data_IF_341544214338
#
_entry.id   IF_341544214338
#
_cell.length_a   1.000
_cell.length_b   1.000
_cell.length_c   1.000
_cell.angle_alpha   90.00
_cell.angle_beta   90.00
_cell.angle_gamma   90.00
#
_symmetry.space_group_name_H-M   'P 1'
#
loop_
_entity.id
_entity.type
_entity.pdbx_description
1 polymer ?
#
# COMPACT_ATOMS: atom_id res chain seq x y z
N UNK A 1 25.53 41.28 7.94
CA UNK A 1 24.34 41.19 6.23
C UNK A 1 24.03 39.60 6.67
N UNK A 2 22.97 39.06 6.55
CA UNK A 2 22.55 37.75 6.55
C UNK A 2 22.40 36.95 5.42
N UNK A 3 22.90 35.84 5.62
CA UNK A 3 23.48 34.92 4.87
C UNK A 3 22.03 34.44 3.86
N UNK A 4 22.29 33.98 2.37
CA UNK A 4 21.73 33.62 1.57
C UNK A 4 20.78 32.27 2.12
N UNK A 5 19.42 32.17 2.01
CA UNK A 5 18.79 31.11 2.85
C UNK A 5 18.15 30.43 1.08
N UNK A 6 18.55 28.80 1.40
CA UNK A 6 18.35 28.30 0.17
C UNK A 6 16.88 28.31 0.33
N UNK A 7 16.12 28.58 -0.67
CA UNK A 7 14.95 28.76 -0.86
C UNK A 7 14.12 27.26 -1.14
N UNK A 8 12.76 26.78 -0.89
CA UNK A 8 12.39 25.96 -0.90
C UNK A 8 12.86 24.72 -1.27
N UNK A 9 12.56 23.71 -0.83
CA UNK A 9 12.50 22.24 -1.76
C UNK A 9 12.32 22.11 -2.85
N UNK A 10 13.51 22.26 -3.51
CA UNK A 10 13.28 21.82 -5.02
C UNK A 10 13.06 20.48 -5.17
N UNK A 11 11.41 20.12 -5.59
CA UNK A 11 11.03 18.69 -5.95
C UNK A 11 11.67 18.31 -7.04
N UNK A 12 12.55 17.23 -6.40
CA UNK A 12 13.09 16.53 -7.75
C UNK A 12 12.33 16.02 -8.63
N UNK A 13 12.50 15.96 -9.59
CA UNK A 13 11.64 15.50 -10.85
C UNK A 13 12.07 13.78 -10.71
N UNK A 14 11.64 12.93 -10.54
CA UNK A 14 11.50 11.61 -10.68
C UNK A 14 10.82 11.45 -11.81
N UNK A 15 11.78 10.61 -12.73
CA UNK A 15 12.02 10.07 -14.04
C UNK A 15 10.48 9.55 -13.97
N UNK A 16 9.34 10.81 -14.61
CA UNK A 16 8.00 10.15 -14.98
C UNK A 16 8.06 8.63 -15.72
N UNK A 17 9.42 8.46 -16.84
CA UNK A 17 8.82 7.53 -17.93
C UNK A 17 9.31 6.17 -17.35
N UNK A 18 9.59 5.54 -15.86
CA UNK A 18 10.11 4.70 -14.97
C UNK A 18 8.55 4.27 -14.26
N UNK A 19 7.59 5.42 -14.57
CA UNK A 19 6.31 4.43 -13.30
C UNK A 19 5.41 4.18 -13.77
N UNK A 20 5.33 4.20 -15.44
CA UNK A 20 4.11 3.85 -16.14
C UNK A 20 3.89 2.30 -16.27
N UNK A 21 5.50 1.40 -16.54
CA UNK A 21 5.06 0.05 -17.24
C UNK A 21 4.87 -0.70 -16.29
N UNK A 22 5.11 -0.52 -14.42
CA UNK A 22 5.02 -1.95 -13.95
C UNK A 22 4.73 -0.96 -12.18
N UNK A 23 3.52 -0.34 -12.58
CA UNK A 23 2.88 0.07 -10.73
C UNK A 23 2.15 -0.89 -10.64
N UNK A 24 2.20 -1.77 -9.37
CA UNK A 24 1.48 -2.59 -8.70
C UNK A 24 1.25 -2.14 -7.37
N UNK A 25 -0.14 -2.65 -6.74
CA UNK A 25 -0.14 -2.55 -5.58
C UNK A 25 0.74 -3.66 -4.44
N UNK A 26 1.42 -3.25 -4.00
CA UNK A 26 2.64 -3.72 -3.28
C UNK A 26 2.29 -4.33 -1.46
N UNK A 27 1.60 -3.47 -0.74
CA UNK A 27 1.38 -3.77 0.56
C UNK A 27 -0.39 -3.98 0.61
N UNK A 28 -0.37 -5.52 1.14
CA UNK A 28 -2.07 -5.54 1.68
C UNK A 28 -2.53 -6.14 2.62
N UNK A 29 -3.88 -5.58 3.02
CA UNK A 29 -4.23 -6.35 4.18
C UNK A 29 -4.96 -7.32 4.01
N UNK A 30 -4.36 -8.35 5.50
CA UNK A 30 -5.02 -9.81 5.47
C UNK A 30 -5.72 -9.77 6.34
N UNK A 31 -7.14 -9.77 6.73
CA UNK A 31 -8.30 -9.76 7.63
C UNK A 31 -8.92 -11.14 8.24
N UNK A 32 -8.90 -11.94 8.55
CA UNK A 32 -9.69 -13.13 9.32
C UNK A 32 -11.42 -12.77 9.37
N UNK A 33 -12.01 -13.49 8.43
CA UNK A 33 -13.66 -13.77 8.63
C UNK A 33 -13.57 -14.69 9.64
N UNK A 34 -14.35 -14.21 10.37
CA UNK A 34 -14.72 -15.37 11.58
C UNK A 34 -15.91 -14.20 12.15
N UNK A 35 -16.97 -15.22 12.67
CA UNK A 35 -18.04 -15.28 13.58
C UNK A 35 -17.72 -14.59 15.04
N UNK A 36 -16.94 -14.98 15.48
CA UNK A 36 -16.12 -15.06 16.94
C UNK A 36 -15.30 -14.03 17.09
N UNK A 37 -14.72 -12.96 16.09
CA UNK A 37 -13.91 -11.92 16.07
C UNK A 37 -12.53 -12.36 16.49
N UNK A 38 -12.43 -13.65 15.91
CA UNK A 38 -10.34 -14.27 15.73
C UNK A 38 -9.96 -13.42 15.07
N UNK A 39 -8.88 -13.29 15.58
CA UNK A 39 -7.92 -12.54 14.64
C UNK A 39 -6.38 -13.14 14.45
N UNK A 40 -5.41 -12.86 14.23
CA UNK A 40 -4.08 -13.78 13.81
C UNK A 40 -3.17 -13.66 14.90
N UNK A 41 -3.78 -13.00 16.20
CA UNK A 41 -2.65 -12.70 17.30
C UNK A 41 -2.84 -14.55 17.98
N UNK A 42 -3.90 -14.90 17.86
CA UNK A 42 -3.54 -16.28 18.26
C UNK A 42 -2.84 -17.62 16.98
N UNK A 43 -2.80 -17.01 16.10
CA UNK A 43 -2.48 -17.88 14.99
C UNK A 43 -1.33 -17.82 15.01
N UNK A 44 -0.23 -19.04 15.02
CA UNK A 44 1.17 -19.23 14.88
C UNK A 44 1.50 -18.68 13.79
N UNK A 45 3.18 -17.63 14.22
CA UNK A 45 3.60 -17.00 12.98
C UNK A 45 4.13 -17.93 12.04
N UNK A 46 4.88 -19.19 12.51
CA UNK A 46 5.33 -20.30 11.49
C UNK A 46 4.34 -20.74 10.82
N UNK A 47 2.70 -20.66 10.99
CA UNK A 47 2.03 -20.96 10.46
C UNK A 47 1.45 -20.23 9.44
N UNK A 48 1.47 -19.01 9.89
CA UNK A 48 1.17 -17.86 8.88
C UNK A 48 2.32 -17.69 7.72
N UNK A 49 3.33 -17.74 7.96
CA UNK A 49 4.85 -17.85 6.84
C UNK A 49 4.37 -18.53 6.06
N UNK A 50 4.42 -20.32 6.81
CA UNK A 50 4.00 -21.59 5.57
C UNK A 50 2.88 -21.25 4.53
N UNK A 51 1.86 -20.96 5.50
CA UNK A 51 0.15 -20.88 4.61
C UNK A 51 0.48 -19.68 3.38
N UNK A 52 1.22 -18.50 3.79
CA UNK A 52 1.23 -17.30 2.68
C UNK A 52 2.48 -17.85 2.01
N UNK A 53 3.64 -18.42 2.17
CA UNK A 53 4.79 -19.10 1.35
C UNK A 53 4.31 -20.18 0.78
N UNK A 54 3.58 -20.93 1.12
CA UNK A 54 2.27 -21.82 0.26
C UNK A 54 1.53 -21.30 -0.96
N UNK A 55 1.41 -20.33 -0.73
CA UNK A 55 0.10 -19.60 -1.46
C UNK A 55 0.61 -18.96 -2.72
N UNK A 56 1.89 -18.17 -2.01
CA UNK A 56 2.35 -16.78 -3.07
C UNK A 56 4.12 -16.79 -3.83
N UNK A 57 4.65 -18.40 -2.65
CA UNK A 57 5.79 -18.61 -2.49
C UNK A 57 6.24 -17.22 -2.24
N UNK A 58 8.01 -17.18 -2.41
CA UNK A 58 8.33 -16.12 -1.18
C UNK A 58 8.23 -14.62 -1.33
N UNK A 59 7.76 -14.11 -0.78
CA UNK A 59 7.16 -12.99 -0.37
C UNK A 59 7.89 -11.83 0.01
N UNK A 60 7.91 -10.36 0.32
CA UNK A 60 8.98 -9.37 0.72
C UNK A 60 8.75 -9.25 2.30
N UNK A 61 8.04 -9.08 2.71
CA UNK A 61 7.56 -9.01 4.58
C UNK A 61 6.32 -9.68 4.61
N UNK A 62 6.15 -10.27 6.35
CA UNK A 62 4.61 -10.26 6.52
C UNK A 62 4.37 -9.84 8.04
N UNK A 63 4.30 -8.92 8.34
CA UNK A 63 3.76 -8.56 9.45
C UNK A 63 2.41 -8.58 10.09
N UNK A 64 1.95 -9.12 11.72
CA UNK A 64 0.78 -9.03 12.32
C UNK A 64 1.07 -7.36 12.81
N UNK A 65 0.03 -6.58 12.31
CA UNK A 65 -0.55 -5.59 12.92
C UNK A 65 -1.20 -5.57 14.20
N UNK A 66 -1.28 -4.50 15.10
CA UNK A 66 -2.05 -4.13 16.29
C UNK A 66 -3.98 -4.52 16.44
N UNK A 67 -4.39 -4.21 14.83
CA UNK A 67 -5.22 -4.60 14.81
C UNK A 67 -5.89 -6.61 14.83
N UNK A 68 -4.79 -6.94 15.07
CA UNK A 68 -4.65 -8.41 14.59
C UNK A 68 -4.98 -8.95 12.84
N UNK A 69 -4.94 -7.89 12.17
CA UNK A 69 -4.70 -8.50 10.83
C UNK A 69 -3.20 -8.60 10.60
N UNK A 70 -3.11 -9.27 9.63
CA UNK A 70 -2.04 -9.66 8.33
C UNK A 70 -1.55 -8.56 7.78
N UNK A 71 -0.07 -7.56 7.81
CA UNK A 71 0.20 -6.67 6.70
C UNK A 71 1.08 -7.69 5.68
N UNK A 72 0.90 -7.52 3.91
CA UNK A 72 1.65 -8.31 3.35
C UNK A 72 2.34 -7.53 2.55
N UNK A 73 3.31 -7.67 2.29
CA UNK A 73 4.20 -6.99 1.04
C UNK A 73 4.60 -8.06 0.45
N UNK A 74 4.51 -7.72 -1.18
CA UNK A 74 4.74 -8.59 -2.24
C UNK A 74 5.89 -7.82 -3.17
N UNK A 75 6.79 -8.92 -4.13
CA UNK A 75 7.95 -8.47 -4.45
C UNK A 75 7.51 -7.94 -6.23
N UNK A 76 6.28 -9.00 -6.71
CA UNK A 76 5.92 -9.28 -8.08
C UNK A 76 4.84 -8.98 -8.26
N UNK A 77 4.24 -8.21 -9.29
CA UNK A 77 2.90 -7.80 -9.92
C UNK A 77 1.96 -9.50 -9.91
N UNK A 78 2.54 -10.39 -10.07
CA UNK A 78 2.31 -11.76 -10.17
C UNK A 78 1.42 -11.96 -9.15
N UNK A 79 2.31 -12.11 -7.54
CA UNK A 79 1.79 -12.28 -6.50
C UNK A 79 1.01 -11.12 -5.74
N UNK A 80 0.96 -9.41 -6.71
CA UNK A 80 0.00 -9.02 -5.91
C UNK A 80 -1.65 -9.50 -7.03
N UNK A 81 -1.46 -9.97 -8.18
CA UNK A 81 -2.58 -10.53 -8.66
C UNK A 81 -3.55 -11.57 -7.95
N UNK A 82 -2.54 -12.67 -7.67
CA UNK A 82 -2.81 -13.63 -6.66
C UNK A 82 -3.26 -13.43 -5.53
N UNK A 83 -2.53 -12.62 -4.01
CA UNK A 83 -3.18 -12.23 -3.00
C UNK A 83 -4.30 -11.82 -3.19
N UNK A 84 -4.87 -11.16 -4.15
CA UNK A 84 -6.25 -10.66 -3.93
C UNK A 84 -7.04 -11.46 -4.31
N UNK A 85 -6.73 -12.71 -5.01
CA UNK A 85 -7.57 -13.73 -5.17
C UNK A 85 -7.23 -14.78 -4.16
N UNK A 86 -6.74 -14.62 -2.82
CA UNK A 86 -6.94 -15.70 -1.76
C UNK A 86 -8.03 -15.24 -0.85
N UNK A 87 -8.64 -16.51 -0.79
CA UNK A 87 -10.07 -16.28 0.01
C UNK A 87 -9.76 -17.03 1.50
N UNK A 88 -8.65 -17.55 1.21
CA UNK A 88 -8.43 -18.71 2.24
C UNK A 88 -6.56 -18.27 3.02
N UNK A 89 -6.59 -18.96 4.28
CA UNK A 89 -4.94 -19.04 4.45
C UNK A 89 -5.08 -20.61 4.95
N UNK A 90 -4.99 -21.73 4.68
CA UNK A 90 -5.33 -23.40 5.18
C UNK A 90 -6.54 -23.15 5.22
N UNK A 91 -6.86 -23.53 6.53
CA UNK A 91 -8.44 -23.73 7.46
C UNK A 91 -9.30 -22.54 7.29
N UNK A 92 -8.15 -21.47 7.56
CA UNK A 92 -8.61 -19.50 7.99
C UNK A 92 -9.21 -19.39 6.93
N UNK A 93 -10.86 -18.82 6.96
CA UNK A 93 -11.16 -18.01 5.65
C UNK A 93 -10.89 -16.31 6.24
N UNK A 94 -10.23 -15.73 5.02
CA UNK A 94 -9.69 -14.19 4.93
C UNK A 94 -10.18 -13.70 3.56
N UNK A 95 -10.52 -12.33 3.45
CA UNK A 95 -10.19 -11.11 3.06
C UNK A 95 -9.02 -10.43 3.09
N UNK A 96 -8.98 -10.32 1.23
CA UNK A 96 -7.35 -9.30 1.26
C UNK A 96 -8.04 -7.62 0.77
N UNK A 97 -7.65 -6.76 1.36
CA UNK A 97 -7.77 -5.72 0.31
C UNK A 97 -5.95 -4.95 0.39
N UNK A 98 -5.67 -4.25 -0.78
CA UNK A 98 -5.28 -3.47 -0.47
C UNK A 98 -4.73 -2.08 0.66
N UNK A 99 -3.56 -1.93 0.58
CA UNK A 99 -3.46 -0.89 1.65
C UNK A 99 -3.45 0.33 1.12
N UNK A 100 -4.46 1.19 1.79
CA UNK A 100 -4.79 2.79 0.94
C UNK A 100 -3.38 3.45 1.08
N UNK A 101 -2.67 4.04 2.04
CA UNK A 101 -1.72 4.61 2.28
C UNK A 101 -0.47 4.10 1.87
N UNK A 102 -0.47 2.80 2.10
CA UNK A 102 1.47 2.43 1.72
C UNK A 102 1.25 2.01 0.34
N UNK A 103 0.48 1.83 -0.27
CA UNK A 103 0.23 1.90 -1.70
C UNK A 103 0.51 3.24 -2.56
N UNK A 104 0.21 4.34 -2.17
CA UNK A 104 0.25 5.45 -1.94
C UNK A 104 1.08 6.96 -1.67
N UNK A 105 1.70 7.81 -2.35
CA UNK A 105 2.67 9.07 -1.44
C UNK A 105 1.60 9.95 -1.29
N UNK A 106 1.79 11.18 -0.70
CA UNK A 106 0.79 12.20 -0.88
C UNK A 106 2.05 13.29 -1.55
N UNK A 107 1.87 13.57 -2.71
CA UNK A 107 2.51 14.61 -3.63
C UNK A 107 2.06 15.83 -3.00
N UNK A 108 2.83 17.16 -3.13
CA UNK A 108 2.99 18.62 -2.82
C UNK A 108 3.18 19.21 -4.24
N UNK A 109 2.11 20.08 -4.38
CA UNK A 109 2.02 21.07 -5.82
C UNK A 109 2.37 22.21 -5.22
N UNK A 110 3.00 23.61 -5.56
CA UNK A 110 2.93 24.54 -4.97
C UNK A 110 2.96 25.59 -6.20
N UNK A 111 1.40 26.26 -6.77
CA UNK A 111 1.59 27.27 -7.35
C UNK A 111 0.74 27.94 -7.80
N UNK A 112 1.71 29.63 -7.70
CA UNK A 112 0.73 30.72 -7.68
C UNK A 112 0.05 31.58 -8.04
N UNK A 113 0.01 30.74 -9.67
CA UNK A 113 -1.54 31.00 -10.29
C UNK A 113 -2.81 29.97 -9.69
N UNK A 114 -2.66 29.38 -9.08
CA UNK A 114 -3.54 28.70 -8.23
C UNK A 114 -4.04 29.17 -7.25
N UNK A 115 -3.30 29.89 -6.76
CA UNK A 115 -3.81 30.86 -5.40
C UNK A 115 -4.97 31.19 -5.17
N UNK A 116 -5.92 31.64 -6.29
CA UNK A 116 -7.41 32.10 -5.76
C UNK A 116 -8.48 30.73 -6.15
N UNK A 117 -7.76 29.40 -6.82
CA UNK A 117 -8.74 28.51 -7.29
C UNK A 117 -8.72 27.50 -6.43
N UNK A 118 -10.29 27.16 -6.26
CA UNK A 118 -10.79 26.19 -5.40
C UNK A 118 -10.07 24.61 -5.45
N UNK A 119 -10.02 23.65 -4.18
CA UNK A 119 -9.37 22.74 -4.25
C UNK A 119 -10.15 21.63 -4.94
N UNK A 120 -11.57 21.74 -5.09
CA UNK A 120 -12.49 20.77 -5.94
C UNK A 120 -12.21 20.98 -7.21
N UNK A 121 -12.38 22.41 -7.41
CA UNK A 121 -11.82 22.58 -9.18
C UNK A 121 -10.53 22.41 -9.37
N UNK A 122 -10.04 22.63 -8.91
CA UNK A 122 -8.46 22.07 -9.20
C UNK A 122 -8.36 20.55 -9.11
N UNK A 123 -9.20 19.35 -8.61
CA UNK A 123 -8.90 18.20 -8.44
C UNK A 123 -10.13 17.63 -9.82
N UNK A 124 -11.01 18.46 -10.35
CA UNK A 124 -12.29 18.26 -11.07
C UNK A 124 -10.99 18.25 -12.73
N UNK A 125 -10.40 19.48 -12.58
CA UNK A 125 -9.82 19.21 -13.93
C UNK A 125 -8.49 18.61 -13.98
N UNK A 126 -7.47 18.20 -13.26
CA UNK A 126 -6.57 17.09 -13.16
C UNK A 126 -6.28 16.60 -13.04
N UNK A 127 -8.09 15.67 -12.50
CA UNK A 127 -8.69 14.22 -12.78
C UNK A 127 -9.23 14.19 -13.94
N UNK A 128 -9.27 14.90 -15.21
CA UNK A 128 -9.77 14.76 -16.30
C UNK A 128 -8.45 14.37 -17.46
#
# INVERSE_FOLDING_TARGET
>A
MGGVKKGPFSGQRTNQHKIQENHFDSFFIVQRISQNKETFHTVSPFLVEKAISGSLGEIQSIRKLRSGDLLVEVKSRKQSQQILKLKALGTIPVSVTAHTSLNTCKGVITCGALLNETVEKITEELNS
#
